data_IF_067555163035
#
_entry.id   IF_067555163035
#
_cell.length_a   1.000
_cell.length_b   1.000
_cell.length_c   1.000
_cell.angle_alpha   90.00
_cell.angle_beta   90.00
_cell.angle_gamma   90.00
#
_symmetry.space_group_name_H-M   'P 1'
#
loop_
_entity.id
_entity.type
_entity.pdbx_description
1 polymer ?
#
# COMPACT_ATOMS: atom_id res chain seq x y z
N UNK A 1 -8.02 7.17 31.35
CA UNK A 1 -8.19 5.91 31.07
C UNK A 1 -6.60 5.36 31.04
N UNK A 2 -5.86 4.33 31.77
CA UNK A 2 -4.79 3.51 31.12
C UNK A 2 -4.61 2.65 30.03
N UNK A 3 -4.15 3.37 28.87
CA UNK A 3 -4.09 2.33 27.79
C UNK A 3 -3.17 0.78 28.30
N UNK A 4 -3.58 -0.19 28.28
CA UNK A 4 -3.34 -1.13 28.42
C UNK A 4 -2.59 -1.40 27.11
N UNK A 5 -1.37 -2.02 26.78
CA UNK A 5 -0.53 -2.50 25.55
C UNK A 5 -1.38 -4.17 25.43
N UNK A 6 -1.43 -3.83 23.80
CA UNK A 6 -2.00 -5.29 23.32
C UNK A 6 -0.44 -6.12 23.18
N UNK A 7 -0.51 -7.54 23.10
CA UNK A 7 0.34 -8.41 23.01
C UNK A 7 1.81 -7.91 21.86
N UNK A 8 1.20 -7.48 20.74
CA UNK A 8 2.15 -7.33 19.82
C UNK A 8 3.17 -6.06 20.34
N UNK A 9 2.15 -5.64 21.15
CA UNK A 9 2.75 -3.96 21.59
C UNK A 9 4.18 -3.92 22.48
N UNK A 10 3.76 -5.09 23.38
CA UNK A 10 4.44 -5.56 24.31
C UNK A 10 5.36 -6.04 23.49
N UNK A 11 5.36 -7.23 22.78
CA UNK A 11 6.37 -7.72 21.94
C UNK A 11 7.40 -6.54 21.40
N UNK A 12 6.86 -5.57 20.40
CA UNK A 12 7.67 -4.69 19.73
C UNK A 12 8.42 -3.89 20.68
N UNK A 13 8.18 -3.75 21.67
CA UNK A 13 8.47 -2.51 22.68
C UNK A 13 10.15 -3.50 23.21
N UNK A 14 9.85 -5.43 23.31
CA UNK A 14 10.35 -6.01 24.37
C UNK A 14 12.20 -6.24 23.11
N UNK A 15 11.39 -6.00 21.93
CA UNK A 15 12.41 -6.10 20.70
C UNK A 15 13.05 -4.52 20.90
N UNK A 16 12.87 -3.56 20.60
CA UNK A 16 13.71 -2.24 20.71
C UNK A 16 14.09 -2.34 21.92
N UNK A 17 13.53 -2.75 22.87
CA UNK A 17 14.67 -3.13 24.28
C UNK A 17 15.71 -4.36 24.05
N UNK A 18 15.88 -4.91 23.41
CA UNK A 18 16.80 -6.06 23.28
C UNK A 18 17.89 -5.24 22.39
N UNK A 19 17.40 -4.61 20.97
CA UNK A 19 18.34 -3.76 20.52
C UNK A 19 18.81 -2.60 21.05
N UNK A 20 18.19 -2.25 21.62
CA UNK A 20 19.27 -1.16 22.82
C UNK A 20 20.26 -1.51 23.82
N UNK A 21 19.73 -2.85 24.36
CA UNK A 21 21.17 -3.58 25.38
C UNK A 21 22.10 -4.35 24.27
N UNK A 22 21.82 -4.47 23.34
CA UNK A 22 23.10 -5.13 22.04
C UNK A 22 23.47 -3.58 21.72
N UNK A 23 23.47 -2.27 22.06
CA UNK A 23 24.33 -1.13 22.18
C UNK A 23 23.94 -0.53 21.17
N UNK A 24 22.92 -1.16 20.51
CA UNK A 24 22.18 0.34 19.62
C UNK A 24 21.59 1.56 19.53
N UNK A 25 21.86 2.95 19.56
CA UNK A 25 21.35 4.03 19.71
C UNK A 25 20.41 4.51 18.90
N UNK A 26 20.24 4.37 17.38
CA UNK A 26 19.61 4.71 16.51
C UNK A 26 18.97 3.33 15.90
N UNK A 27 17.62 3.69 16.65
CA UNK A 27 17.01 2.23 16.04
C UNK A 27 15.74 2.71 15.18
N UNK A 28 15.48 2.31 14.15
CA UNK A 28 14.40 2.53 13.01
C UNK A 28 12.77 1.24 13.43
N UNK A 29 12.08 1.71 13.85
CA UNK A 29 11.08 0.80 14.63
C UNK A 29 9.75 0.80 13.56
N UNK A 30 9.59 -0.14 12.57
CA UNK A 30 8.95 -0.14 11.47
C UNK A 30 7.22 -0.66 12.16
N UNK A 31 6.12 -0.16 12.24
CA UNK A 31 5.23 -0.65 12.63
C UNK A 31 3.85 0.26 11.87
N UNK A 32 2.97 -1.00 11.34
CA UNK A 32 2.34 -0.22 10.32
C UNK A 32 1.38 1.10 10.49
N UNK A 33 0.62 1.88 9.80
CA UNK A 33 -0.41 2.81 10.37
C UNK A 33 -1.48 2.11 10.81
N UNK A 34 -1.81 2.76 12.02
CA UNK A 34 -3.06 2.51 12.87
C UNK A 34 -2.47 0.74 14.21
N UNK A 35 -1.26 0.23 14.14
CA UNK A 35 -0.98 -0.56 14.45
C UNK A 35 -1.18 0.10 16.04
N UNK A 36 -1.09 1.08 16.19
CA UNK A 36 -0.99 2.39 17.80
C UNK A 36 0.65 2.71 18.31
N UNK A 37 1.17 2.63 17.03
CA UNK A 37 3.02 3.62 17.21
C UNK A 37 2.56 4.46 18.75
N UNK A 38 1.89 5.29 18.84
CA UNK A 38 1.89 6.07 19.66
C UNK A 38 1.63 6.04 21.34
N UNK A 39 0.81 4.74 21.08
CA UNK A 39 1.25 4.27 22.60
C UNK A 39 2.13 3.41 22.56
N UNK A 40 2.73 2.76 22.06
CA UNK A 40 4.13 2.19 21.73
C UNK A 40 4.97 3.49 22.51
N UNK A 41 4.93 4.48 22.01
CA UNK A 41 6.22 5.96 22.61
C UNK A 41 5.50 5.95 24.23
N UNK A 42 4.35 6.57 23.76
CA UNK A 42 4.05 6.80 25.64
C UNK A 42 4.36 5.87 26.05
N UNK A 43 4.41 4.29 26.18
CA UNK A 43 4.67 3.46 27.53
C UNK A 43 6.26 3.43 27.38
N UNK A 44 7.03 3.77 26.24
CA UNK A 44 8.52 3.95 26.29
C UNK A 44 8.72 5.22 26.73
N UNK A 45 8.45 5.95 26.33
CA UNK A 45 8.52 7.67 26.96
C UNK A 45 8.15 7.50 28.80
N UNK A 46 6.60 6.84 29.38
CA UNK A 46 6.63 6.40 30.72
C UNK A 46 7.75 5.77 31.76
N UNK A 47 8.01 4.88 30.81
CA UNK A 47 9.61 4.17 31.30
C UNK A 47 10.89 4.86 31.55
N UNK A 48 10.73 5.74 30.61
CA UNK A 48 11.74 6.89 30.53
C UNK A 48 11.88 7.73 32.00
N UNK A 49 10.48 8.22 31.79
CA UNK A 49 10.14 9.63 33.02
C UNK A 49 9.97 8.95 34.34
N UNK A 50 9.68 7.37 34.37
CA UNK A 50 9.17 6.75 35.49
C UNK A 50 11.26 6.67 36.60
N UNK A 51 12.48 6.53 35.29
CA UNK A 51 13.46 6.53 35.54
C UNK A 51 14.17 8.36 35.80
N UNK A 52 13.48 8.98 35.77
CA UNK A 52 14.11 10.93 35.71
C UNK A 52 15.04 11.01 34.66
N UNK A 53 14.54 10.47 33.51
CA UNK A 53 14.96 10.52 32.32
C UNK A 53 14.29 11.47 31.28
N UNK A 54 14.56 12.27 30.48
CA UNK A 54 14.54 13.78 29.78
C UNK A 54 14.06 13.09 28.36
N UNK A 55 12.80 13.29 28.06
CA UNK A 55 12.22 12.84 26.58
C UNK A 55 12.25 13.87 25.33
N UNK A 56 12.35 13.66 24.21
CA UNK A 56 12.08 14.77 23.53
C UNK A 56 11.48 13.78 22.13
N UNK A 57 10.01 14.85 22.18
CA UNK A 57 9.55 13.69 20.80
C UNK A 57 9.18 15.75 20.45
N UNK A 58 9.42 14.93 18.44
CA UNK A 58 9.49 15.86 17.56
C UNK A 58 8.53 15.35 16.03
N UNK A 59 7.54 16.25 15.49
CA UNK A 59 7.00 15.94 14.14
C UNK A 59 7.36 16.63 13.20
N UNK A 60 6.60 16.39 12.13
CA UNK A 60 6.89 18.13 10.79
C UNK A 60 5.14 18.98 11.24
N UNK A 61 4.04 17.84 12.15
CA UNK A 61 2.93 18.52 11.82
C UNK A 61 2.86 18.95 13.48
N UNK A 62 1.97 20.05 13.82
CA UNK A 62 1.41 20.34 15.16
C UNK A 62 0.17 19.49 15.77
N UNK A 63 -0.83 18.84 14.80
CA UNK A 63 -1.79 18.64 15.29
C UNK A 63 -0.94 16.70 15.67
N UNK A 64 -0.21 16.38 15.14
CA UNK A 64 0.64 14.92 15.29
C UNK A 64 1.13 15.57 17.40
N UNK A 65 1.71 16.40 17.19
CA UNK A 65 2.02 17.03 18.25
C UNK A 65 1.22 16.89 19.80
N UNK A 66 0.14 17.85 19.19
CA UNK A 66 -1.45 17.62 20.13
C UNK A 66 -1.64 16.22 20.70
N UNK A 67 -1.55 15.40 19.56
CA UNK A 67 -2.27 14.37 19.76
C UNK A 67 -1.47 12.98 20.71
N UNK A 68 -0.02 13.57 20.45
CA UNK A 68 1.17 12.75 20.96
C UNK A 68 0.96 13.53 22.48
N UNK A 69 0.76 14.54 23.05
CA UNK A 69 0.39 15.49 24.17
C UNK A 69 -0.71 14.83 24.96
N UNK A 70 -1.59 14.51 24.70
CA UNK A 70 -2.68 14.03 24.98
C UNK A 70 -2.70 12.13 25.28
N UNK A 71 -2.42 11.51 24.62
CA UNK A 71 -1.46 9.73 24.70
C UNK A 71 -0.67 9.85 25.76
N UNK A 72 0.45 10.64 26.20
CA UNK A 72 1.06 10.64 26.69
C UNK A 72 0.60 11.27 28.26
N UNK A 73 0.35 12.19 28.20
CA UNK A 73 -1.03 12.33 29.35
C UNK A 73 -1.67 11.80 29.54
N UNK A 74 -2.52 10.97 29.02
CA UNK A 74 -3.37 9.59 29.34
C UNK A 74 -2.78 8.60 29.78
N UNK A 75 -1.82 8.03 29.18
CA UNK A 75 -0.35 6.99 29.52
C UNK A 75 0.41 7.02 31.25
N UNK A 76 -0.46 8.72 31.67
CA UNK A 76 0.59 9.08 32.93
C UNK A 76 1.97 9.24 32.69
N UNK A 77 2.88 9.34 31.88
CA UNK A 77 4.03 10.28 31.39
C UNK A 77 3.97 11.68 32.19
N UNK A 78 5.29 11.53 33.33
CA UNK A 78 6.02 13.04 33.73
C UNK A 78 6.29 13.87 32.42
N UNK A 79 4.36 14.91 31.79
CA UNK A 79 4.93 15.40 31.05
C UNK A 79 6.03 16.93 31.35
N UNK A 80 6.49 16.77 32.98
CA UNK A 80 7.44 17.86 33.21
C UNK A 80 9.09 17.45 32.57
N UNK A 81 8.78 16.40 32.05
CA UNK A 81 10.41 15.45 31.68
C UNK A 81 10.36 15.51 30.12
N UNK A 82 9.27 15.79 29.77
CA UNK A 82 8.80 15.39 28.27
C UNK A 82 8.79 16.90 27.37
N UNK A 83 9.58 17.12 26.04
CA UNK A 83 9.38 18.04 25.40
C UNK A 83 8.85 17.51 24.28
N UNK A 84 8.07 18.33 23.64
CA UNK A 84 7.12 18.33 22.85
C UNK A 84 7.22 19.60 21.67
N UNK A 85 7.50 19.29 20.46
CA UNK A 85 7.66 20.19 19.45
C UNK A 85 7.68 19.72 17.62
N UNK A 86 7.48 21.02 16.86
CA UNK A 86 7.55 20.48 15.65
C UNK A 86 9.11 20.73 15.36
N UNK A 87 9.24 20.64 14.24
CA UNK A 87 10.47 20.06 13.95
C UNK A 87 10.83 21.93 13.98
N UNK A 88 10.51 22.79 13.09
CA UNK A 88 11.07 23.78 12.77
C UNK A 88 11.26 24.86 14.30
N UNK A 89 10.49 24.41 15.34
CA UNK A 89 10.12 24.86 16.66
C UNK A 89 11.65 24.41 16.87
N UNK A 90 11.73 22.98 17.63
CA UNK A 90 13.02 22.34 18.20
C UNK A 90 14.58 23.09 17.61
N UNK A 91 14.41 23.43 16.32
CA UNK A 91 15.53 23.43 15.88
C UNK A 91 15.82 25.11 16.60
N UNK A 92 14.56 25.85 16.68
CA UNK A 92 15.18 27.43 17.35
C UNK A 92 15.61 27.25 18.84
N UNK A 93 15.30 26.31 19.40
CA UNK A 93 15.58 26.47 20.47
C UNK A 93 16.73 25.17 20.85
N UNK A 94 17.86 24.18 20.07
CA UNK A 94 18.21 23.69 20.03
C UNK A 94 19.70 24.47 21.29
N UNK A 95 19.75 23.96 22.44
CA UNK A 95 20.69 24.50 23.03
C UNK A 95 20.22 25.32 24.19
N UNK A 96 18.66 25.27 23.92
CA UNK A 96 17.90 25.78 25.15
C UNK A 96 16.99 24.70 25.94
N UNK A 97 16.96 24.01 25.69
CA UNK A 97 15.90 22.76 25.94
C UNK A 97 17.23 21.96 26.87
N UNK A 98 17.02 21.28 28.11
CA UNK A 98 17.95 20.23 28.40
C UNK A 98 17.98 18.65 27.79
N UNK A 99 19.57 18.23 27.70
CA UNK A 99 19.86 17.66 27.01
C UNK A 99 18.34 16.29 27.18
N UNK A 100 17.66 15.59 25.95
CA UNK A 100 17.13 14.52 26.13
C UNK A 100 18.29 13.47 26.40
N UNK A 101 17.62 12.45 27.31
CA UNK A 101 18.24 11.18 27.29
C UNK A 101 17.48 9.84 25.90
N UNK A 102 16.23 10.49 25.30
CA UNK A 102 15.99 9.70 24.72
C UNK A 102 15.17 10.85 23.57
N UNK A 103 14.85 10.57 22.44
CA UNK A 103 14.70 11.13 21.26
C UNK A 103 13.53 10.29 20.65
N UNK A 104 12.22 10.58 20.54
CA UNK A 104 11.18 10.07 19.71
C UNK A 104 10.46 10.49 18.52
N UNK A 105 10.68 10.13 17.17
CA UNK A 105 10.52 10.63 16.05
C UNK A 105 9.41 9.76 15.44
N UNK A 106 8.18 10.17 15.31
CA UNK A 106 7.49 9.91 14.45
C UNK A 106 7.17 10.36 13.08
N UNK A 107 6.74 9.56 12.41
CA UNK A 107 6.41 9.31 10.73
C UNK A 107 7.86 9.40 9.98
N UNK A 108 9.23 9.07 10.60
CA UNK A 108 10.39 8.78 10.57
C UNK A 108 11.23 8.92 8.86
N UNK A 109 10.53 8.40 7.75
CA UNK A 109 10.56 8.79 6.55
C UNK A 109 11.15 9.89 6.15
N UNK A 110 10.90 11.02 6.88
CA UNK A 110 11.30 12.22 6.66
C UNK A 110 12.89 12.51 7.40
N UNK A 111 13.55 12.06 8.27
CA UNK A 111 14.51 12.14 9.18
C UNK A 111 16.02 12.28 8.48
N UNK A 112 15.76 12.58 6.61
CA UNK A 112 17.11 13.20 6.24
C UNK A 112 16.67 14.33 5.96
N UNK A 113 15.67 14.92 5.88
CA UNK A 113 15.53 16.68 5.85
C UNK A 113 16.63 17.16 6.38
N UNK A 114 17.05 18.14 6.27
CA UNK A 114 18.08 19.14 7.07
C UNK A 114 17.52 19.17 8.38
N UNK A 115 16.48 19.90 8.74
CA UNK A 115 16.12 20.33 9.91
C UNK A 115 16.38 18.98 11.12
N UNK A 116 15.63 17.80 10.92
CA UNK A 116 15.54 16.43 11.14
C UNK A 116 16.96 16.12 11.76
N UNK A 117 17.86 16.63 10.41
CA UNK A 117 19.17 16.16 11.15
C UNK A 117 20.34 16.91 11.76
N UNK A 118 19.69 17.83 11.90
CA UNK A 118 20.39 18.98 12.45
C UNK A 118 20.15 18.83 14.46
N UNK A 119 18.61 18.33 14.12
CA UNK A 119 18.33 18.02 15.78
C UNK A 119 18.73 16.96 16.23
N UNK A 120 18.93 15.85 15.29
CA UNK A 120 19.46 14.32 15.29
C UNK A 120 21.06 14.20 15.75
N UNK A 121 21.84 15.33 14.87
CA UNK A 121 23.21 15.66 15.48
C UNK A 121 23.38 16.28 16.86
N UNK A 122 22.52 17.20 16.57
CA UNK A 122 22.82 17.83 18.10
C UNK A 122 23.13 16.83 19.05
N UNK A 123 21.51 16.25 19.12
CA UNK A 123 21.63 15.41 20.66
C UNK A 123 22.24 13.86 20.41
N UNK A 124 22.92 13.88 20.16
CA UNK A 124 23.77 12.65 19.44
C UNK A 124 24.02 11.46 20.01
N UNK A 125 24.07 12.06 21.65
CA UNK A 125 23.99 11.05 22.61
C UNK A 125 23.00 10.70 23.28
N UNK A 126 22.13 10.76 22.74
CA UNK A 126 20.55 10.32 23.30
C UNK A 126 20.33 8.67 22.39
N UNK A 127 19.48 8.00 23.05
CA UNK A 127 18.69 6.90 22.27
C UNK A 127 18.03 7.19 21.58
N UNK A 128 17.97 7.30 19.86
CA UNK A 128 16.94 7.74 18.92
C UNK A 128 16.35 6.79 18.68
N UNK A 129 14.93 6.60 18.76
CA UNK A 129 14.03 5.66 17.83
C UNK A 129 12.86 6.38 16.85
N UNK A 130 13.01 6.05 15.67
CA UNK A 130 12.39 6.17 14.73
C UNK A 130 11.48 5.18 14.61
N UNK A 131 10.26 6.03 14.50
CA UNK A 131 8.95 5.58 13.98
C UNK A 131 8.64 5.51 12.89
N UNK A 132 7.88 4.70 11.95
CA UNK A 132 7.42 4.68 10.73
C UNK A 132 6.68 3.62 9.76
N UNK A 133 6.39 3.67 9.68
CA UNK A 133 4.68 2.73 8.87
C UNK A 133 5.63 2.01 7.50
N UNK A 134 6.71 2.68 6.88
CA UNK A 134 7.29 1.89 6.02
C UNK A 134 8.62 2.77 5.91
N UNK A 135 9.76 1.73 6.25
CA UNK A 135 11.51 2.08 6.37
C UNK A 135 11.66 2.23 5.23
N UNK A 136 11.40 3.27 4.24
CA UNK A 136 11.64 3.00 2.43
C UNK A 136 11.34 4.57 2.32
N UNK A 137 12.02 4.92 1.54
CA UNK A 137 12.02 6.37 1.23
C UNK A 137 11.42 6.30 -0.63
N UNK A 138 11.06 6.97 -0.80
CA UNK A 138 10.42 7.55 -2.38
C UNK A 138 11.03 6.98 -3.41
N UNK A 139 12.19 7.54 -3.25
CA UNK A 139 13.30 7.04 -4.22
C UNK A 139 13.99 5.33 -4.44
N UNK A 140 13.18 4.68 -3.05
CA UNK A 140 13.72 3.01 -2.92
C UNK A 140 14.70 2.67 -2.15
N UNK A 141 15.40 3.96 -1.71
CA UNK A 141 16.38 4.05 -0.57
C UNK A 141 16.04 3.23 0.81
N UNK A 142 16.93 3.49 1.43
CA UNK A 142 16.77 2.62 3.09
C UNK A 142 17.44 3.84 4.08
N UNK A 143 17.79 3.53 4.97
CA UNK A 143 18.33 4.67 6.50
C UNK A 143 19.42 3.52 7.09
N UNK A 144 19.91 3.11 6.36
CA UNK A 144 21.49 2.43 6.38
C UNK A 144 22.45 3.05 7.43
N UNK A 145 22.44 4.62 6.39
CA UNK A 145 23.42 5.93 6.63
C UNK A 145 22.72 6.51 7.97
N UNK A 146 21.31 5.88 8.52
CA UNK A 146 20.61 6.96 9.69
C UNK A 146 19.79 6.02 10.74
N UNK A 147 20.50 4.92 11.00
CA UNK A 147 20.06 3.79 11.96
C UNK A 147 20.93 2.39 12.37
N UNK A 148 20.89 2.61 13.41
CA UNK A 148 21.94 1.39 13.84
C UNK A 148 21.24 -0.28 13.95
N UNK A 149 20.30 -0.11 13.30
CA UNK A 149 19.15 -1.25 13.56
C UNK A 149 17.41 -1.00 13.36
N UNK A 150 17.12 -2.01 12.59
CA UNK A 150 15.57 -1.88 12.43
C UNK A 150 14.26 -3.23 13.05
N UNK A 151 13.89 -2.59 13.80
CA UNK A 151 12.99 -3.54 14.84
C UNK A 151 11.55 -3.76 13.63
N UNK A 152 11.17 -4.96 13.42
CA UNK A 152 9.86 -4.68 12.42
C UNK A 152 9.05 -5.34 13.74
N UNK A 153 7.61 -4.71 13.58
CA UNK A 153 6.68 -5.32 14.20
C UNK A 153 5.70 -5.87 13.13
N UNK A 154 4.14 -6.30 13.80
CA UNK A 154 3.40 -7.16 12.85
C UNK A 154 3.21 -6.40 11.56
N UNK A 155 2.90 -7.33 10.72
CA UNK A 155 2.19 -7.22 9.29
C UNK A 155 0.92 -6.60 9.23
N UNK A 156 0.22 -5.87 8.40
CA UNK A 156 -0.53 -5.18 8.30
C UNK A 156 -1.95 -6.65 8.28
N UNK A 157 -1.39 -7.65 7.51
CA UNK A 157 -2.01 -9.43 7.21
C UNK A 157 -2.16 -9.62 8.69
N UNK A 158 -0.78 -9.56 9.59
CA UNK A 158 -1.08 -10.26 10.94
C UNK A 158 -2.22 -9.33 11.69
N UNK A 159 -2.50 -7.98 11.38
CA UNK A 159 -3.14 -7.20 12.66
C UNK A 159 -4.39 -7.66 11.84
N UNK A 160 -4.99 -8.08 11.06
CA UNK A 160 -6.36 -8.59 10.39
C UNK A 160 -6.68 -9.22 10.54
N UNK A 161 -5.88 -10.58 10.63
CA UNK A 161 -6.04 -12.05 11.41
C UNK A 161 -6.25 -12.00 13.08
N UNK A 162 -5.95 -10.97 13.47
CA UNK A 162 -5.94 -11.01 15.02
C UNK A 162 -6.89 -10.03 15.48
N UNK A 163 -7.99 -9.38 14.36
CA UNK A 163 -9.19 -8.39 14.60
C UNK A 163 -8.75 -7.36 14.98
N UNK A 164 -7.03 -6.93 15.24
CA UNK A 164 -6.21 -5.79 15.46
C UNK A 164 -6.86 -4.78 14.50
N UNK A 165 -7.15 -4.82 12.96
CA UNK A 165 -7.68 -3.71 12.12
C UNK A 165 -8.73 -4.81 11.22
N UNK A 166 -9.69 -3.92 10.41
CA UNK A 166 -10.65 -4.26 9.81
C UNK A 166 -10.08 -5.35 8.44
N UNK A 167 -10.60 -6.20 8.22
CA UNK A 167 -10.44 -7.06 7.02
C UNK A 167 -11.03 -5.80 5.96
N UNK A 168 -10.71 -5.58 4.66
CA UNK A 168 -11.24 -5.30 3.45
C UNK A 168 -11.48 -5.94 2.22
N UNK A 169 -12.18 -4.93 1.74
CA UNK A 169 -12.68 -5.53 0.26
C UNK A 169 -12.02 -4.22 -0.87
N UNK A 170 -11.19 -4.54 -2.04
CA UNK A 170 -10.42 -3.94 -2.86
C UNK A 170 -11.10 -3.69 -4.08
N UNK A 171 -11.55 -3.02 -4.39
CA UNK A 171 -12.17 -2.58 -5.98
C UNK A 171 -11.03 -1.31 -6.95
N UNK A 172 -11.12 -1.68 -8.15
CA UNK A 172 -10.04 -1.07 -8.74
C UNK A 172 -10.59 -0.77 -10.12
N UNK A 173 -10.73 0.61 -10.81
CA UNK A 173 -11.23 0.58 -12.22
C UNK A 173 -10.09 1.75 -12.36
N UNK A 174 -9.11 1.01 -12.99
CA UNK A 174 -8.43 1.89 -13.13
C UNK A 174 -8.71 2.86 -14.25
N UNK A 175 -8.53 4.19 -14.04
CA UNK A 175 -9.16 5.14 -15.35
C UNK A 175 -7.93 6.08 -15.71
N UNK A 176 -6.46 6.40 -15.43
CA UNK A 176 -5.45 6.51 -16.03
C UNK A 176 -4.49 5.97 -17.20
N UNK A 177 -4.50 6.52 -17.61
CA UNK A 177 -3.45 6.73 -18.56
C UNK A 177 -1.97 6.39 -17.82
N UNK A 178 -1.31 5.20 -17.62
CA UNK A 178 -0.10 5.04 -16.62
C UNK A 178 1.12 5.60 -17.29
N UNK A 179 1.00 5.85 -18.79
CA UNK A 179 2.05 6.33 -19.72
C UNK A 179 2.23 7.65 -18.90
N UNK A 180 1.45 7.95 -18.89
CA UNK A 180 1.20 9.66 -19.05
C UNK A 180 1.69 10.60 -17.77
N UNK A 181 1.72 9.56 -16.32
CA UNK A 181 2.56 9.98 -15.21
C UNK A 181 3.67 10.33 -15.23
N UNK A 182 4.02 11.67 -14.86
CA UNK A 182 5.56 12.11 -14.66
C UNK A 182 5.69 12.42 -13.07
N UNK A 183 6.65 11.96 -12.68
CA UNK A 183 7.12 12.25 -11.83
C UNK A 183 8.92 13.47 -11.54
N UNK A 184 7.97 14.23 -10.26
CA UNK A 184 9.16 14.96 -10.02
C UNK A 184 9.44 15.23 -8.38
N UNK A 185 10.46 14.99 -7.85
CA UNK A 185 10.78 14.79 -6.45
C UNK A 185 10.43 13.58 -6.14
N UNK A 186 10.20 12.59 -6.89
CA UNK A 186 9.69 11.01 -6.24
C UNK A 186 8.16 11.08 -6.32
N UNK A 187 7.36 12.21 -6.29
CA UNK A 187 5.99 11.87 -6.70
C UNK A 187 5.71 12.70 -8.06
N UNK A 188 4.30 12.48 -8.49
CA UNK A 188 3.67 12.10 -9.96
C UNK A 188 3.04 13.70 -9.29
N UNK A 189 3.56 14.74 -10.56
CA UNK A 189 3.29 16.13 -10.58
C UNK A 189 1.52 16.67 -11.21
N UNK A 190 0.56 17.31 -10.11
CA UNK A 190 -0.81 17.31 -10.68
C UNK A 190 -0.84 17.60 -11.91
N UNK A 191 -0.07 18.07 -12.73
CA UNK A 191 -0.66 18.25 -14.68
C UNK A 191 -0.11 17.40 -14.82
N UNK A 192 0.58 16.25 -14.67
CA UNK A 192 1.01 15.11 -15.36
C UNK A 192 -0.74 13.66 -14.96
N UNK A 193 -0.76 14.08 -13.57
CA UNK A 193 -2.23 13.20 -13.45
C UNK A 193 -3.70 14.06 -13.90
N UNK A 194 -3.22 15.59 -14.18
CA UNK A 194 -5.12 16.07 -15.12
C UNK A 194 -4.69 15.04 -16.39
N UNK A 195 -3.12 15.30 -17.07
CA UNK A 195 -3.27 15.11 -18.57
C UNK A 195 -3.54 13.62 -18.43
N UNK A 196 -3.24 13.01 -17.77
CA UNK A 196 -3.08 11.05 -17.49
C UNK A 196 -4.93 10.83 -17.48
N UNK A 197 -6.02 11.48 -17.48
CA UNK A 197 -6.92 11.28 -17.10
C UNK A 197 -8.00 11.37 -18.49
N UNK A 198 -8.77 10.46 -18.55
CA UNK A 198 -9.85 10.42 -19.92
C UNK A 198 -11.01 11.15 -19.20
N UNK A 199 -10.99 12.51 -19.12
CA UNK A 199 -12.03 13.38 -18.45
C UNK A 199 -13.58 13.02 -19.20
N UNK A 200 -14.13 12.55 -20.62
CA UNK A 200 -15.57 11.66 -21.31
C UNK A 200 -15.25 10.48 -20.04
N UNK A 201 -14.42 10.04 -19.83
CA UNK A 201 -15.14 8.75 -19.15
C UNK A 201 -15.34 8.55 -17.59
N UNK A 202 -14.69 10.05 -17.03
CA UNK A 202 -14.42 9.95 -15.26
C UNK A 202 -15.69 10.59 -15.00
N UNK A 203 -16.83 11.45 -15.62
CA UNK A 203 -17.44 12.43 -14.82
C UNK A 203 -18.76 11.43 -13.71
N UNK A 204 -18.85 9.70 -14.01
CA UNK A 204 -20.01 9.22 -13.27
C UNK A 204 -19.62 8.19 -12.13
N UNK A 205 -18.19 7.55 -12.70
CA UNK A 205 -17.54 6.36 -12.24
C UNK A 205 -17.59 6.34 -10.62
N UNK A 206 -16.92 7.18 -10.08
CA UNK A 206 -16.90 7.43 -8.73
C UNK A 206 -18.02 7.38 -7.91
N UNK A 207 -19.30 7.86 -8.64
CA UNK A 207 -20.05 8.23 -7.97
C UNK A 207 -21.03 6.75 -7.47
N UNK A 208 -21.02 6.68 -9.00
CA UNK A 208 -21.74 5.22 -9.55
C UNK A 208 -21.12 3.97 -8.75
N UNK A 209 -20.16 4.18 -8.23
CA UNK A 209 -18.93 2.91 -7.55
C UNK A 209 -19.45 3.00 -6.06
N UNK A 210 -19.60 4.20 -5.57
CA UNK A 210 -20.15 4.04 -4.17
C UNK A 210 -21.13 4.26 -3.81
N UNK A 211 -22.31 4.52 -4.43
CA UNK A 211 -23.33 3.87 -4.95
C UNK A 211 -24.02 2.90 -4.80
N UNK A 212 -22.84 2.17 -5.75
CA UNK A 212 -23.24 0.19 -5.79
C UNK A 212 -22.24 -0.65 -4.46
N UNK A 213 -21.30 -0.04 -4.16
CA UNK A 213 -20.70 -0.88 -3.37
C UNK A 213 -20.70 0.15 -1.71
N UNK A 214 -20.83 0.84 -1.26
CA UNK A 214 -20.97 2.16 -0.28
C UNK A 214 -22.06 2.73 0.11
N UNK A 215 -22.79 2.41 -0.51
CA UNK A 215 -24.32 4.07 -0.88
C UNK A 215 -24.62 3.71 1.30
N UNK A 216 -24.46 5.45 1.46
CA UNK A 216 -24.70 5.83 2.84
C UNK A 216 -23.54 5.16 3.85
N UNK A 217 -22.61 5.12 3.45
CA UNK A 217 -21.02 4.99 4.39
C UNK A 217 -20.66 5.70 4.20
N UNK A 218 -19.85 6.16 5.41
CA UNK A 218 -18.97 7.11 5.80
C UNK A 218 -17.81 7.25 4.99
N UNK A 219 -17.17 7.79 4.16
CA UNK A 219 -16.31 8.14 3.20
C UNK A 219 -15.44 9.20 3.39
N UNK A 220 -14.21 8.76 2.90
CA UNK A 220 -13.02 9.29 2.73
C UNK A 220 -12.29 9.50 0.92
N UNK A 221 -12.27 10.20 0.63
CA UNK A 221 -12.38 10.65 -0.89
C UNK A 221 -10.58 11.37 -1.05
N UNK A 222 -9.55 10.56 -1.21
CA UNK A 222 -8.28 11.46 -1.75
C UNK A 222 -8.52 11.87 -3.06
N UNK A 223 -7.90 13.66 -3.16
CA UNK A 223 -7.75 14.03 -4.42
C UNK A 223 -6.48 14.54 -4.54
N UNK A 224 -6.07 14.91 -5.76
CA UNK A 224 -4.75 15.62 -6.17
C UNK A 224 -4.41 16.64 -6.00
N UNK A 225 -5.80 17.68 -6.41
CA UNK A 225 -5.81 18.92 -6.31
C UNK A 225 -6.95 19.33 -5.47
N UNK A 226 -7.13 20.87 -5.02
CA UNK A 226 -7.95 21.48 -4.33
C UNK A 226 -9.24 21.47 -5.47
N UNK A 227 -8.96 22.11 -6.98
CA UNK A 227 -10.19 22.21 -7.78
C UNK A 227 -10.96 21.02 -7.60
N UNK A 228 -10.31 19.82 -8.14
CA UNK A 228 -10.54 18.34 -8.17
C UNK A 228 -11.24 18.24 -7.10
N UNK A 229 -11.24 18.14 -5.88
CA UNK A 229 -12.07 18.32 -4.51
C UNK A 229 -13.31 18.41 -4.74
N UNK A 230 -13.44 19.98 -5.18
CA UNK A 230 -14.31 20.55 -5.51
C UNK A 230 -15.20 20.13 -6.00
N UNK A 231 -15.14 19.76 -7.12
CA UNK A 231 -15.93 19.25 -8.50
C UNK A 231 -16.18 17.68 -8.01
N UNK A 232 -15.84 17.06 -7.14
CA UNK A 232 -15.98 15.76 -6.43
C UNK A 232 -16.72 15.98 -5.32
N UNK A 233 -16.91 16.96 -4.41
CA UNK A 233 -17.77 17.14 -3.43
C UNK A 233 -19.03 17.93 -3.84
N UNK A 234 -18.90 18.68 -5.40
CA UNK A 234 -20.52 19.18 -5.35
C UNK A 234 -20.97 17.68 -5.87
N UNK A 235 -20.12 17.21 -7.10
CA UNK A 235 -20.91 15.66 -7.46
C UNK A 235 -21.78 14.98 -6.51
N UNK A 236 -21.32 14.66 -5.39
CA UNK A 236 -21.86 14.13 -4.31
C UNK A 236 -23.09 14.66 -3.22
N UNK A 237 -22.92 16.22 -3.45
CA UNK A 237 -23.61 16.86 -3.08
C UNK A 237 -25.17 16.76 -3.82
N UNK A 238 -24.93 17.06 -5.03
CA UNK A 238 -26.28 16.77 -6.16
C UNK A 238 -26.85 15.81 -6.47
N UNK A 239 -25.85 14.87 -5.60
CA UNK A 239 -26.35 13.26 -5.73
C UNK A 239 -27.20 13.09 -4.32
N UNK A 240 -27.24 13.90 -3.48
CA UNK A 240 -28.03 13.94 -1.90
C UNK A 240 -26.99 13.59 -0.82
N UNK A 241 -25.98 13.88 -0.99
CA UNK A 241 -24.81 12.88 0.18
C UNK A 241 -23.99 14.52 0.29
N UNK A 242 -24.29 14.49 2.00
CA UNK A 242 -23.75 15.65 2.67
C UNK A 242 -22.08 15.33 2.45
N UNK A 243 -21.43 16.25 1.45
CA UNK A 243 -19.87 16.09 1.47
C UNK A 243 -19.58 17.60 1.78
N UNK A 244 -17.83 17.60 2.10
CA UNK A 244 -17.25 19.01 2.76
C UNK A 244 -15.63 18.55 2.19
N UNK A 245 -15.09 19.32 1.58
CA UNK A 245 -14.11 19.89 1.32
C UNK A 245 -13.19 20.31 2.57
N UNK A 246 -11.73 19.63 3.03
CA UNK A 246 -10.59 19.81 3.73
C UNK A 246 -9.51 19.40 2.35
N UNK A 247 -8.46 21.03 2.73
CA UNK A 247 -7.34 20.91 2.31
C UNK A 247 -6.43 21.41 3.37
N UNK A 248 -4.95 21.68 2.69
CA UNK A 248 -3.71 22.70 3.65
C UNK A 248 -4.34 23.93 3.50
N UNK A 249 -5.03 24.41 2.66
CA UNK A 249 -5.62 26.54 2.76
C UNK A 249 -7.21 26.23 3.46
N UNK A 250 -7.44 25.27 3.80
CA UNK A 250 -8.60 25.37 4.59
C UNK A 250 -8.29 26.32 5.75
N UNK A 251 -8.89 27.19 6.76
CA UNK A 251 -8.60 27.79 7.90
C UNK A 251 -9.01 26.71 9.05
N UNK A 252 -8.44 26.80 10.18
CA UNK A 252 -8.42 25.76 11.40
C UNK A 252 -9.39 25.99 11.49
N UNK A 253 -10.50 27.17 11.75
CA UNK A 253 -11.68 26.67 12.40
C UNK A 253 -12.56 25.79 11.68
N UNK A 254 -12.65 26.40 10.49
CA UNK A 254 -13.31 25.67 9.21
C UNK A 254 -13.10 24.17 9.11
N UNK A 255 -11.32 23.99 9.20
CA UNK A 255 -11.57 22.13 9.01
C UNK A 255 -11.68 21.68 10.40
N UNK A 256 -12.13 22.13 11.78
CA UNK A 256 -12.36 21.39 12.98
C UNK A 256 -13.64 21.26 12.87
N UNK A 257 -14.43 22.24 12.54
CA UNK A 257 -15.89 22.40 11.79
C UNK A 257 -16.24 21.03 11.20
N UNK A 258 -15.61 21.36 9.85
CA UNK A 258 -15.63 20.08 9.39
C UNK A 258 -15.60 18.35 9.70
N UNK A 259 -14.54 18.57 10.46
CA UNK A 259 -14.37 17.23 11.12
C UNK A 259 -15.25 16.84 12.12
N UNK A 260 -16.02 18.00 12.65
CA UNK A 260 -16.49 17.78 13.82
C UNK A 260 -18.14 16.90 13.05
N UNK A 261 -18.68 17.53 12.27
CA UNK A 261 -19.41 17.28 11.26
C UNK A 261 -19.53 15.78 10.78
N UNK A 262 -18.26 15.25 10.42
CA UNK A 262 -18.01 14.28 9.64
C UNK A 262 -17.69 13.24 11.03
N UNK A 263 -17.36 13.56 12.11
CA UNK A 263 -17.39 12.44 13.30
C UNK A 263 -18.28 12.01 14.03
N UNK A 264 -19.21 13.48 13.51
CA UNK A 264 -20.86 13.41 14.54
C UNK A 264 -21.95 12.75 13.14
N UNK A 265 -21.36 12.47 11.95
CA UNK A 265 -22.03 11.63 10.79
C UNK A 265 -23.13 12.54 10.24
N UNK A 266 -23.22 13.97 10.11
CA UNK A 266 -23.76 15.15 9.59
C UNK A 266 -22.99 15.04 8.46
N UNK A 267 -21.47 14.78 7.87
CA UNK A 267 -21.24 14.85 6.47
C UNK A 267 -20.96 13.25 6.11
N UNK A 268 -21.17 12.66 5.49
CA UNK A 268 -21.00 11.27 5.05
C UNK A 268 -19.69 11.12 3.72
N UNK A 269 -19.29 12.66 3.27
CA UNK A 269 -18.17 12.39 2.10
C UNK A 269 -17.20 13.73 2.72
N UNK A 270 -16.05 13.06 3.04
CA UNK A 270 -14.97 13.35 3.54
C UNK A 270 -14.24 13.70 1.91
N UNK A 271 -14.02 14.66 1.10
CA UNK A 271 -13.34 15.19 -0.18
C UNK A 271 -12.30 15.78 0.67
N UNK A 272 -10.70 15.19 0.69
CA UNK A 272 -9.39 15.87 1.08
C UNK A 272 -8.21 16.23 -0.11
N UNK A 273 -7.13 16.94 -0.01
CA UNK A 273 -5.99 17.05 -0.50
C UNK A 273 -4.79 16.73 0.49
N UNK A 274 -4.39 16.41 0.61
CA UNK A 274 -3.07 15.99 1.21
C UNK A 274 -2.93 16.25 2.89
N UNK A 275 -3.98 16.59 3.29
CA UNK A 275 -4.64 16.47 4.80
C UNK A 275 -4.59 15.19 5.76
N UNK A 276 -5.82 14.21 5.35
CA UNK A 276 -5.94 12.91 6.27
C UNK A 276 -4.91 12.22 5.57
N UNK A 277 -3.49 12.11 5.60
CA UNK A 277 -2.56 11.21 5.30
C UNK A 277 -1.95 11.02 7.00
N UNK A 278 -1.88 11.82 7.74
CA UNK A 278 -1.18 11.25 8.99
C UNK A 278 -2.03 12.58 10.55
N UNK A 279 -2.07 11.93 11.54
CA UNK A 279 -2.35 12.73 12.96
C UNK A 279 -3.85 12.85 13.32
N UNK A 280 -4.71 12.23 12.07
CA UNK A 280 -6.13 12.23 12.11
C UNK A 280 -6.61 11.21 12.15
N UNK A 281 -7.61 10.95 13.46
CA UNK A 281 -8.16 9.80 14.22
C UNK A 281 -9.54 10.15 13.37
N UNK A 282 -10.16 9.08 12.62
CA UNK A 282 -11.58 9.29 11.94
C UNK A 282 -12.03 7.66 12.27
N UNK A 283 -12.96 7.67 13.29
CA UNK A 283 -13.21 6.18 13.45
C UNK A 283 -14.44 5.71 13.51
N UNK A 284 -15.51 6.42 12.54
CA UNK A 284 -16.65 6.51 11.61
C UNK A 284 -16.31 5.89 10.02
N UNK A 285 -14.80 5.80 9.46
CA UNK A 285 -14.49 5.61 7.76
C UNK A 285 -14.80 4.08 8.32
N UNK A 286 -15.56 4.03 7.10
CA UNK A 286 -15.74 2.76 6.33
C UNK A 286 -15.05 2.75 4.92
N UNK A 287 -15.28 3.67 3.97
CA UNK A 287 -14.67 3.80 2.66
C UNK A 287 -13.68 4.48 2.18
N UNK A 288 -12.88 3.93 1.67
CA UNK A 288 -11.97 5.00 0.77
C UNK A 288 -11.51 4.55 -0.48
N UNK A 289 -12.05 6.46 -1.27
CA UNK A 289 -11.81 6.00 -2.44
C UNK A 289 -10.62 7.04 -2.42
N UNK A 290 -9.89 6.31 -3.72
CA UNK A 290 -8.53 6.69 -4.34
C UNK A 290 -8.93 7.46 -5.81
N UNK A 291 -8.78 8.99 -5.30
CA UNK A 291 -8.91 9.71 -6.97
C UNK A 291 -7.89 10.13 -7.34
N UNK A 292 -6.55 9.72 -6.52
CA UNK A 292 -4.78 10.71 -6.41
C UNK A 292 -4.17 9.06 -6.38
N UNK A 293 -3.68 9.22 -7.67
CA UNK A 293 -2.08 8.05 -7.90
C UNK A 293 -1.37 8.58 -6.96
N UNK A 294 -0.21 7.49 -6.77
CA UNK A 294 0.83 8.10 -6.11
C UNK A 294 1.92 7.26 -6.04
N UNK A 295 3.02 7.58 -6.10
CA UNK A 295 4.34 6.84 -6.56
C UNK A 295 5.06 6.39 -5.17
N UNK A 296 4.15 7.01 -3.55
CA UNK A 296 4.70 6.71 -2.44
C UNK A 296 3.80 5.54 -1.54
N UNK A 297 4.70 4.47 -1.45
CA UNK A 297 3.91 3.42 -0.79
C UNK A 297 3.46 3.76 0.65
N UNK A 298 3.78 4.58 1.51
CA UNK A 298 3.69 5.20 2.56
C UNK A 298 2.41 5.93 2.48
N UNK A 299 1.98 6.59 1.36
CA UNK A 299 1.34 7.17 1.04
C UNK A 299 -0.19 6.56 0.71
N UNK A 300 0.17 5.44 0.07
CA UNK A 300 -0.66 4.61 -0.28
C UNK A 300 -1.54 3.68 1.21
N UNK A 301 -0.69 3.36 1.68
CA UNK A 301 -0.94 2.91 3.02
C UNK A 301 -1.19 3.49 3.69
N UNK A 302 -0.90 4.51 4.16
CA UNK A 302 -1.76 5.69 4.75
C UNK A 302 -3.50 5.99 4.38
N UNK A 303 -3.49 5.85 3.19
CA UNK A 303 -4.61 6.44 2.40
C UNK A 303 -5.77 4.86 3.00
N UNK A 304 -4.70 3.35 2.70
CA UNK A 304 -5.76 2.56 2.93
C UNK A 304 -6.09 2.48 4.57
N UNK A 305 -5.51 2.51 5.05
CA UNK A 305 -5.56 2.41 6.59
C UNK A 305 -6.13 3.39 7.40
N UNK A 306 -7.01 3.97 6.50
CA UNK A 306 -7.95 5.16 7.12
C UNK A 306 -9.67 4.60 6.87
N UNK A 307 -9.59 3.54 6.56
CA UNK A 307 -10.86 2.97 6.36
C UNK A 307 -10.84 1.61 7.25
N UNK A 308 -9.77 1.25 7.60
CA UNK A 308 -9.56 0.24 7.98
C UNK A 308 -9.77 0.20 10.10
N UNK A 309 -10.33 0.85 10.49
CA UNK A 309 -10.66 0.66 12.19
C UNK A 309 -11.53 -0.56 12.24
N UNK A 310 -10.63 -1.28 13.61
CA UNK A 310 -11.98 -2.53 13.76
C UNK A 310 -12.89 -1.84 14.47
N UNK A 311 -14.16 -2.74 13.75
CA UNK A 311 -15.54 -2.64 15.13
C UNK A 311 -15.80 -3.77 14.23
N UNK A 312 -16.92 -4.76 15.67
CA UNK A 312 -17.30 -5.64 15.29
C UNK A 312 -18.25 -6.04 14.24
N UNK A 313 -18.14 -7.14 13.23
CA UNK A 313 -18.86 -7.16 12.08
C UNK A 313 -18.05 -6.13 10.70
N UNK A 314 -17.39 -4.94 10.90
CA UNK A 314 -17.48 -4.28 9.97
C UNK A 314 -16.32 -4.83 8.54
N UNK A 315 -16.47 -4.66 7.47
CA UNK A 315 -15.39 -4.78 6.21
C UNK A 315 -15.41 -3.72 5.49
N UNK A 316 -14.01 -3.13 5.67
CA UNK A 316 -13.90 -2.07 5.21
C UNK A 316 -13.76 -1.85 3.64
N UNK A 317 -14.20 -1.07 2.61
CA UNK A 317 -14.50 -0.48 1.31
C UNK A 317 -13.19 -0.14 0.58
N UNK A 318 -12.60 -0.08 0.14
CA UNK A 318 -11.15 0.26 -0.53
C UNK A 318 -11.47 0.45 -2.38
N UNK A 319 -11.76 1.66 -2.88
CA UNK A 319 -12.37 1.93 -4.19
C UNK A 319 -11.16 2.85 -4.65
N UNK A 320 -10.28 2.37 -5.46
CA UNK A 320 -9.11 2.62 -6.47
C UNK A 320 -9.71 3.05 -7.77
N UNK A 321 -9.37 4.33 -8.10
CA UNK A 321 -9.94 4.60 -9.12
C UNK A 321 -8.52 4.86 -10.06
N UNK A 322 -7.18 4.93 -10.06
CA UNK A 322 -5.91 5.11 -10.05
C UNK A 322 -5.22 4.33 -10.31
N UNK A 323 -5.81 3.27 -10.12
CA UNK A 323 -4.47 2.30 -10.14
C UNK A 323 -3.19 1.87 -9.10
N UNK A 324 -3.46 2.37 -7.93
CA UNK A 324 -1.80 2.26 -6.91
C UNK A 324 -2.25 0.61 -6.69
N UNK A 325 -2.58 -0.35 -6.81
CA UNK A 325 -2.60 -1.73 -6.40
C UNK A 325 -1.68 -1.93 -7.41
N UNK A 326 -1.38 -1.54 -8.75
CA UNK A 326 -0.79 -1.77 -9.99
C UNK A 326 1.00 -1.67 -9.33
N UNK A 327 0.95 -0.67 -8.85
CA UNK A 327 2.60 -0.70 -8.53
C UNK A 327 2.74 -0.72 -7.04
N UNK A 328 2.13 -0.75 -6.23
CA UNK A 328 1.89 -1.00 -4.61
C UNK A 328 1.74 -2.55 -3.99
N UNK A 329 0.58 -3.46 -5.02
CA UNK A 329 -0.08 -4.43 -4.20
C UNK A 329 -0.96 -4.23 -3.57
N UNK A 330 -1.73 -5.02 -2.76
CA UNK A 330 -2.63 -4.75 -1.82
C UNK A 330 -1.94 -4.09 -0.61
N UNK A 331 -2.82 -3.79 0.13
CA UNK A 331 -2.47 -3.26 1.48
C UNK A 331 -1.63 -3.59 2.49
N UNK A 332 -2.38 -5.00 2.01
CA UNK A 332 -2.03 -6.08 3.38
C UNK A 332 -0.73 -7.03 2.94
N UNK A 333 -0.60 -6.76 1.76
CA UNK A 333 1.04 -7.92 0.78
C UNK A 333 1.63 -7.79 1.74
N UNK A 334 2.40 -9.11 2.32
CA UNK A 334 3.60 -9.20 2.47
C UNK A 334 4.68 -8.33 2.67
N UNK A 335 5.85 -7.03 3.14
CA UNK A 335 6.61 -6.97 2.98
C UNK A 335 7.49 -7.17 3.64
N UNK A 336 9.04 -7.30 2.93
CA UNK A 336 10.84 -7.69 3.89
C UNK A 336 11.13 -6.08 3.73
N UNK A 337 11.30 -5.87 5.15
CA UNK A 337 11.70 -4.56 5.60
C UNK A 337 13.30 -4.60 5.62
N UNK A 338 14.29 -3.34 5.19
CA UNK A 338 15.52 -3.77 5.39
C UNK A 338 16.11 -2.11 5.51
N UNK A 339 17.11 -1.82 6.42
CA UNK A 339 17.71 -0.16 6.28
C UNK A 339 18.41 -0.28 5.02
N UNK A 340 18.61 -1.04 4.39
CA UNK A 340 19.46 -0.85 2.82
C UNK A 340 18.08 -0.28 1.76
N UNK A 341 16.64 -0.50 2.04
CA UNK A 341 15.91 -0.74 1.22
C UNK A 341 15.26 -1.23 0.64
N UNK A 342 14.57 -0.95 -0.61
CA UNK A 342 14.33 -1.99 -1.59
C UNK A 342 15.38 -2.12 -2.35
N UNK A 343 15.94 -3.36 -2.21
CA UNK A 343 17.21 -3.67 -3.86
C UNK A 343 16.50 -3.59 -5.19
N UNK A 344 17.30 -2.61 -5.68
CA UNK A 344 17.38 -2.76 -6.94
C UNK A 344 17.06 -4.17 -7.33
N UNK A 345 15.86 -5.08 -6.98
CA UNK A 345 16.11 -6.66 -8.05
C UNK A 345 16.98 -6.28 -9.11
N UNK A 346 18.03 -6.65 -9.62
CA UNK A 346 18.78 -7.36 -10.43
C UNK A 346 17.79 -8.57 -10.74
N UNK A 347 17.33 -8.78 -11.52
CA UNK A 347 16.00 -9.53 -12.58
C UNK A 347 16.85 -11.18 -11.97
N UNK A 348 16.72 -11.55 -10.39
CA UNK A 348 17.27 -12.86 -10.51
C UNK A 348 15.63 -13.31 -10.76
N UNK A 349 15.39 -14.41 -11.35
CA UNK A 349 14.63 -15.24 -11.39
C UNK A 349 13.94 -16.02 -10.29
N UNK A 350 13.40 -15.12 -9.24
CA UNK A 350 12.36 -15.65 -7.98
C UNK A 350 11.16 -15.13 -8.47
N UNK A 351 10.32 -16.08 -8.24
CA UNK A 351 9.13 -15.89 -8.23
C UNK A 351 8.34 -14.67 -8.57
N UNK A 352 7.71 -14.10 -9.41
CA UNK A 352 7.14 -12.99 -9.55
C UNK A 352 5.38 -12.91 -8.62
N UNK A 353 5.60 -12.71 -7.86
CA UNK A 353 4.30 -12.96 -6.68
C UNK A 353 3.54 -12.83 -7.87
N UNK A 354 2.33 -12.71 -8.48
CA UNK A 354 1.24 -12.41 -9.55
C UNK A 354 0.81 -11.58 -8.66
N UNK A 355 0.68 -10.42 -9.83
CA UNK A 355 0.27 -9.37 -9.43
C UNK A 355 -1.21 -9.61 -9.46
N UNK A 356 -2.04 -8.98 -8.21
CA UNK A 356 -3.36 -8.66 -7.96
C UNK A 356 -4.80 -8.95 -9.20
N UNK A 357 -5.48 -9.50 -9.80
CA UNK A 357 -6.20 -9.50 -10.29
C UNK A 357 -7.57 -8.53 -9.99
N UNK A 358 -8.21 -7.56 -11.22
CA UNK A 358 -9.50 -7.47 -10.63
C UNK A 358 -10.52 -7.65 -11.66
N UNK A 359 -11.50 -8.28 -11.74
CA UNK A 359 -12.68 -8.76 -12.45
C UNK A 359 -13.79 -7.71 -13.09
N UNK A 360 -13.58 -7.93 -14.29
CA UNK A 360 -14.15 -6.83 -14.98
C UNK A 360 -15.46 -6.56 -15.09
N UNK A 361 -16.65 -7.11 -14.44
CA UNK A 361 -17.66 -7.45 -13.73
C UNK A 361 -17.95 -6.64 -12.41
N UNK A 362 -17.13 -7.17 -11.48
CA UNK A 362 -17.62 -6.15 -10.24
C UNK A 362 -16.48 -5.29 -9.44
N UNK A 363 -15.27 -5.43 -10.76
CA UNK A 363 -13.96 -4.37 -9.95
C UNK A 363 -13.32 -5.13 -8.57
N UNK A 364 -14.25 -5.93 -8.01
CA UNK A 364 -13.26 -6.32 -6.86
C UNK A 364 -11.83 -7.07 -7.25
N UNK A 365 -11.04 -6.91 -6.42
CA UNK A 365 -8.98 -6.79 -6.99
C UNK A 365 -8.73 -7.93 -5.89
N UNK A 366 -8.04 -9.20 -6.52
CA UNK A 366 -7.86 -10.29 -5.42
C UNK A 366 -6.42 -11.11 -6.07
N UNK A 367 -5.95 -11.53 -5.68
CA UNK A 367 -4.67 -12.85 -5.52
C UNK A 367 -5.65 -13.86 -6.34
N UNK A 368 -4.84 -14.87 -7.57
CA UNK A 368 -5.17 -15.85 -8.30
C UNK A 368 -5.13 -17.14 -7.18
N UNK A 369 -4.88 -17.13 -6.16
CA UNK A 369 -5.18 -18.14 -5.25
C UNK A 369 -6.47 -18.31 -4.45
N UNK A 370 -6.65 -16.80 -4.46
CA UNK A 370 -8.57 -16.67 -4.39
C UNK A 370 -9.56 -17.47 -5.11
N UNK A 371 -8.61 -17.90 -6.25
CA UNK A 371 -10.19 -18.19 -7.18
C UNK A 371 -10.43 -19.63 -6.95
N UNK A 372 -11.38 -20.13 -7.43
CA UNK A 372 -12.32 -21.50 -6.84
C UNK A 372 -12.96 -21.84 -8.36
N UNK A 373 -12.65 -23.15 -9.12
CA UNK A 373 -13.01 -23.33 -10.40
C UNK A 373 -12.91 -21.74 -11.71
N UNK A 374 -12.65 -21.18 -11.66
CA UNK A 374 -11.66 -19.59 -12.65
C UNK A 374 -12.94 -18.97 -12.44
N UNK A 375 -13.42 -18.63 -11.05
CA UNK A 375 -14.42 -17.97 -11.22
C UNK A 375 -14.31 -16.50 -10.05
N UNK A 376 -14.79 -15.43 -10.40
CA UNK A 376 -14.78 -14.38 -9.48
C UNK A 376 -15.17 -14.89 -8.53
N UNK A 377 -14.14 -14.92 -7.02
CA UNK A 377 -14.68 -15.25 -5.56
C UNK A 377 -15.83 -13.99 -4.59
N UNK A 378 -16.22 -12.85 -5.19
CA UNK A 378 -17.20 -11.82 -5.21
C UNK A 378 -18.23 -12.10 -5.82
N UNK A 379 -18.44 -11.92 -7.24
CA UNK A 379 -19.83 -12.08 -7.74
C UNK A 379 -19.96 -13.45 -8.48
N UNK A 380 -19.24 -14.47 -8.32
CA UNK A 380 -19.35 -15.84 -9.07
C UNK A 380 -19.41 -15.66 -10.54
N UNK A 381 -18.78 -14.55 -11.41
CA UNK A 381 -18.22 -14.60 -12.91
C UNK A 381 -17.24 -14.52 -13.24
N UNK A 382 -17.46 -16.37 -14.63
CA UNK A 382 -16.26 -16.19 -15.24
C UNK A 382 -15.15 -15.54 -15.01
N UNK A 383 -14.05 -15.35 -14.80
CA UNK A 383 -13.06 -14.82 -15.05
C UNK A 383 -12.26 -15.01 -16.26
N UNK A 384 -12.33 -13.34 -17.39
CA UNK A 384 -11.40 -13.97 -18.28
C UNK A 384 -10.13 -13.60 -18.12
N UNK A 385 -9.12 -14.58 -17.80
CA UNK A 385 -7.76 -14.52 -17.37
C UNK A 385 -7.01 -13.93 -19.09
N UNK A 386 -7.21 -12.41 -18.89
CA UNK A 386 -6.51 -11.65 -19.66
C UNK A 386 -4.98 -11.85 -19.48
N UNK A 387 -4.15 -12.37 -19.99
CA UNK A 387 -2.71 -12.07 -19.93
C UNK A 387 -2.38 -10.74 -20.19
N UNK A 388 -1.67 -10.03 -19.84
CA UNK A 388 -1.29 -8.40 -20.31
C UNK A 388 -1.08 -8.70 -21.68
N UNK A 389 -2.04 -8.33 -22.82
CA UNK A 389 -2.22 -8.20 -24.38
C UNK A 389 -1.86 -6.56 -23.96
N UNK A 390 -0.85 -6.28 -25.04
CA UNK A 390 -0.23 -5.01 -25.17
C UNK A 390 -1.36 -4.04 -26.04
N UNK A 391 -1.86 -3.03 -25.63
CA UNK A 391 -2.69 -2.05 -26.05
C UNK A 391 -3.18 -1.93 -27.53
N UNK A 392 -2.59 -2.54 -28.56
CA UNK A 392 -3.08 -2.36 -29.72
C UNK A 392 -3.98 -3.53 -30.50
N UNK A 393 -4.22 -4.47 -29.65
CA UNK A 393 -5.31 -5.00 -30.34
C UNK A 393 -7.20 -5.05 -30.42
N UNK A 394 -7.36 -4.33 -31.30
CA UNK A 394 -8.18 -3.63 -31.27
C UNK A 394 -9.50 -4.56 -31.71
N UNK A 395 -10.91 -4.57 -31.32
CA UNK A 395 -12.07 -5.11 -31.41
C UNK A 395 -12.85 -6.12 -32.19
N UNK A 396 -11.54 -6.60 -33.02
CA UNK A 396 -11.82 -7.60 -34.18
C UNK A 396 -11.65 -9.60 -33.29
N UNK A 397 -10.98 -8.63 -32.06
CA UNK A 397 -10.44 -10.24 -31.64
C UNK A 397 -11.25 -10.78 -30.45
N UNK A 398 -12.39 -9.89 -30.15
CA UNK A 398 -13.42 -10.32 -29.07
C UNK A 398 -14.33 -11.32 -29.69
N UNK A 399 -14.78 -11.38 -30.93
CA UNK A 399 -15.52 -12.26 -31.88
C UNK A 399 -15.24 -13.57 -31.80
N UNK A 400 -13.85 -14.13 -31.49
CA UNK A 400 -13.47 -15.34 -31.44
C UNK A 400 -13.48 -16.20 -30.42
N UNK A 401 -13.50 -15.43 -29.46
CA UNK A 401 -12.95 -15.77 -28.11
C UNK A 401 -14.37 -17.30 -27.93
N UNK A 402 -15.21 -17.11 -28.27
CA UNK A 402 -16.49 -18.64 -28.50
C UNK A 402 -16.47 -19.62 -28.87
N UNK A 403 -15.25 -19.99 -29.35
CA UNK A 403 -14.60 -21.93 -30.07
C UNK A 403 -13.78 -22.56 -29.23
N UNK A 404 -13.98 -22.73 -27.78
CA UNK A 404 -12.95 -23.30 -27.16
C UNK A 404 -11.20 -23.51 -27.59
N UNK A 405 -10.94 -22.19 -28.65
CA UNK A 405 -9.62 -21.96 -28.52
C UNK A 405 -9.06 -21.30 -27.85
N UNK A 406 -7.73 -21.65 -27.50
CA UNK A 406 -6.56 -21.13 -26.69
C UNK A 406 -5.41 -20.76 -27.28
N UNK A 407 -4.75 -19.19 -26.95
CA UNK A 407 -3.76 -18.87 -27.50
C UNK A 407 -2.54 -19.00 -26.82
N UNK A 408 -1.38 -19.75 -27.01
CA UNK A 408 -0.01 -19.82 -26.64
C UNK A 408 1.10 -19.10 -26.75
N UNK A 409 2.00 -17.89 -26.41
CA UNK A 409 2.76 -17.76 -26.99
C UNK A 409 3.72 -19.07 -26.76
N UNK A 410 4.73 -18.38 -28.45
CA UNK A 410 5.84 -19.35 -28.58
C UNK A 410 6.81 -18.55 -29.41
N UNK A 411 8.11 -18.47 -28.73
CA UNK A 411 9.00 -18.01 -29.61
C UNK A 411 9.16 -16.13 -29.68
N UNK A 412 7.91 -15.75 -28.77
CA UNK A 412 7.51 -14.53 -28.97
C UNK A 412 6.26 -14.07 -29.95
N UNK A 413 5.40 -15.26 -30.45
CA UNK A 413 4.82 -15.28 -31.57
C UNK A 413 3.18 -15.95 -30.75
N UNK A 414 2.04 -15.32 -30.83
CA UNK A 414 0.87 -16.07 -30.05
C UNK A 414 0.25 -16.54 -31.24
N UNK A 415 0.25 -18.24 -30.78
CA UNK A 415 0.05 -19.12 -31.73
C UNK A 415 -1.87 -19.71 -31.13
N UNK A 416 -2.75 -19.75 -32.15
CA UNK A 416 -4.02 -20.67 -31.69
C UNK A 416 -4.21 -21.64 -31.70
N UNK A 417 -4.58 -22.35 -30.22
CA UNK A 417 -4.63 -24.29 -30.42
C UNK A 417 -5.56 -24.29 -29.19
N UNK A 418 -5.74 -25.72 -29.82
CA UNK A 418 -6.92 -25.98 -28.75
C UNK A 418 -6.78 -25.85 -27.26
N UNK A 419 -7.79 -25.98 -26.52
CA UNK A 419 -7.33 -25.97 -24.91
C UNK A 419 -6.79 -27.58 -24.53
N UNK A 420 -6.77 -28.52 -25.28
CA UNK A 420 -6.05 -29.81 -25.35
C UNK A 420 -4.92 -29.65 -25.32
N UNK A 421 -4.30 -28.84 -27.00
CA UNK A 421 -2.77 -28.85 -27.10
C UNK A 421 -2.30 -27.67 -26.12
N UNK A 422 -2.83 -26.33 -25.45
CA UNK A 422 -2.51 -25.70 -24.77
C UNK A 422 -1.94 -25.98 -23.43
N UNK A 423 -2.87 -27.24 -23.15
CA UNK A 423 -1.64 -27.83 -21.97
C UNK A 423 -1.00 -28.85 -22.17
N UNK A 424 -0.59 -29.41 -23.50
CA UNK A 424 0.45 -30.08 -23.91
C UNK A 424 1.71 -28.90 -24.17
N UNK A 425 1.41 -27.59 -24.36
CA UNK A 425 3.02 -26.73 -24.69
C UNK A 425 2.81 -26.29 -23.32
N UNK A 426 1.83 -26.13 -22.45
CA UNK A 426 2.26 -25.47 -20.79
C UNK A 426 3.11 -26.69 -20.05
N UNK A 427 2.94 -27.96 -20.46
CA UNK A 427 3.38 -29.09 -19.61
C UNK A 427 4.75 -29.05 -20.23
N UNK A 428 4.95 -29.20 -21.56
CA UNK A 428 6.77 -29.24 -22.29
C UNK A 428 7.45 -27.84 -21.89
N UNK A 429 6.96 -26.98 -21.95
CA UNK A 429 7.74 -25.77 -21.40
C UNK A 429 8.30 -26.03 -20.15
N UNK A 430 8.20 -26.86 -18.91
CA UNK A 430 8.37 -27.15 -17.81
C UNK A 430 9.58 -27.96 -17.99
N UNK A 431 9.87 -28.20 -19.38
CA UNK A 431 10.73 -29.63 -19.39
C UNK A 431 12.17 -28.51 -19.85
N UNK A 432 12.49 -27.82 -20.07
CA UNK A 432 13.58 -27.16 -20.55
C UNK A 432 13.81 -27.61 -21.78
N UNK A 433 15.55 -27.35 -21.93
CA UNK A 433 16.24 -27.90 -23.05
C UNK A 433 16.33 -29.76 -23.21
N UNK A 434 15.41 -30.47 -22.05
CA UNK A 434 14.96 -31.86 -21.95
C UNK A 434 14.19 -32.93 -22.79
N UNK A 435 14.56 -32.96 -24.27
CA UNK A 435 12.89 -33.49 -24.64
C UNK A 435 12.94 -34.95 -24.51
N UNK A 436 13.73 -36.03 -23.73
CA UNK A 436 13.46 -37.18 -23.19
C UNK A 436 12.48 -37.13 -22.36
N UNK A 437 12.01 -35.87 -21.55
CA UNK A 437 11.30 -36.01 -20.76
C UNK A 437 9.97 -36.07 -21.51
N UNK A 438 9.76 -36.02 -22.77
CA UNK A 438 8.26 -36.42 -23.51
C UNK A 438 7.74 -37.54 -23.71
N UNK A 439 6.72 -38.01 -23.22
CA UNK A 439 6.36 -39.14 -23.09
C UNK A 439 4.92 -39.22 -24.39
N UNK A 440 4.65 -38.60 -25.24
CA UNK A 440 4.03 -38.49 -26.24
C UNK A 440 4.24 -37.84 -27.42
N UNK A 441 3.76 -38.08 -28.75
CA UNK A 441 4.24 -37.56 -30.15
C UNK A 441 3.27 -36.30 -30.30
N UNK A 442 2.61 -35.94 -29.23
CA UNK A 442 2.05 -34.11 -29.03
C UNK A 442 3.10 -33.07 -28.20
N UNK A 443 3.34 -34.18 -27.45
CA UNK A 443 4.62 -33.16 -26.44
C UNK A 443 5.64 -33.26 -27.31
N UNK A 444 6.34 -33.88 -28.28
CA UNK A 444 7.81 -33.86 -28.97
C UNK A 444 7.44 -33.15 -30.00
N UNK A 445 5.94 -32.70 -30.55
CA UNK A 445 5.71 -31.39 -31.60
C UNK A 445 5.75 -30.21 -30.53
N UNK A 446 4.88 -30.19 -29.77
CA UNK A 446 4.99 -29.21 -29.26
C UNK A 446 6.52 -28.81 -28.68
N UNK A 447 7.43 -29.82 -28.00
CA UNK A 447 8.80 -29.71 -27.93
C UNK A 447 9.78 -29.00 -29.15
N UNK A 448 9.42 -29.48 -30.30
CA UNK A 448 10.48 -29.17 -31.34
C UNK A 448 9.28 -27.55 -31.51
N UNK A 449 8.55 -27.41 -31.80
CA UNK A 449 7.78 -26.00 -32.17
C UNK A 449 8.28 -24.99 -30.99
N UNK A 450 8.38 -25.17 -29.69
CA UNK A 450 8.78 -24.23 -28.56
C UNK A 450 10.05 -24.21 -28.81
N UNK A 451 11.26 -25.29 -29.35
CA UNK A 451 12.71 -25.00 -29.65
C UNK A 451 13.13 -24.41 -30.30
N UNK A 452 12.33 -24.29 -31.54
CA UNK A 452 12.22 -23.87 -33.28
C UNK A 452 13.41 -24.54 -33.85
N UNK A 453 12.98 -26.57 -33.39
CA UNK A 453 14.08 -27.59 -34.41
C UNK A 453 13.36 -27.48 -36.00
N UNK A 454 13.97 -27.44 -37.05
CA UNK A 454 13.21 -28.38 -38.08
C UNK A 454 12.87 -29.64 -37.76
N UNK A 455 12.05 -29.41 -39.24
CA UNK A 455 10.87 -30.78 -38.85
C UNK A 455 11.20 -32.03 -38.93
N UNK A 456 12.53 -32.25 -40.02
CA UNK A 456 13.55 -33.39 -39.47
C UNK A 456 13.98 -34.16 -37.88
N UNK A 457 13.98 -33.32 -37.60
CA UNK A 457 14.62 -33.44 -36.20
C UNK A 457 13.26 -33.95 -35.12
N UNK A 458 12.30 -33.75 -35.32
CA UNK A 458 11.10 -34.96 -34.80
C UNK A 458 11.47 -36.14 -35.11
N UNK A 459 10.99 -36.44 -36.46
CA UNK A 459 11.43 -37.89 -36.92
C UNK A 459 12.32 -38.56 -36.52
N UNK A 460 13.87 -38.02 -36.18
CA UNK A 460 14.56 -38.75 -35.52
C UNK A 460 14.60 -39.00 -34.21
N UNK A 461 13.81 -37.98 -33.11
CA UNK A 461 13.49 -38.24 -31.73
C UNK A 461 12.13 -38.93 -31.58
N UNK A 462 11.17 -39.02 -32.24
CA UNK A 462 10.49 -40.02 -32.41
C UNK A 462 10.95 -41.25 -32.19
N UNK A 463 12.00 -41.65 -33.40
CA UNK A 463 12.39 -42.87 -33.25
C UNK A 463 13.56 -43.64 -32.09
N UNK A 464 13.75 -42.27 -31.30
CA UNK A 464 15.08 -42.25 -30.73
C UNK A 464 13.74 -42.69 -29.08
N UNK A 465 13.04 -42.05 -28.79
CA UNK A 465 12.09 -41.95 -27.76
C UNK A 465 11.32 -43.12 -27.58
N UNK A 466 11.27 -43.81 -29.42
CA UNK A 466 9.87 -45.06 -29.08
C UNK A 466 8.63 -44.67 -29.53
N UNK A 467 8.35 -43.66 -29.93
CA UNK A 467 7.23 -42.68 -29.99
C UNK A 467 6.15 -43.37 -30.72
N UNK A 468 6.11 -44.67 -31.50
CA UNK A 468 5.64 -44.66 -32.95
C UNK A 468 4.48 -45.47 -32.26
N UNK A 469 3.87 -45.64 -31.84
CA UNK A 469 2.38 -46.46 -31.19
C UNK A 469 2.39 -45.67 -30.22
N UNK A 470 1.08 -44.96 -30.81
CA UNK A 470 -0.21 -44.32 -30.03
C UNK A 470 -0.88 -43.26 -31.31
#
# INVERSE_FOLDING_TARGET
MSFSLRNYQVELILDIKKSMLAGHRKIMVQSPPRSGKTVCMAHIAKNATDKQKTVLFFSHRKEINEQVFETFSNAGVDMGLVYIGTVGSIVRKLGKLPTPTLVLVDEAHHIKASQYQQILKFYHQAVQLFFTGTPIRLDGSGFDDMADDLVVGKSILWLQEHGNISEFDYYSINLLDQAKLKKRQGEYTNQSIDDSFDFKQQHGDYLSHYERLAKGKQAIVYCHSVEYAERVSKRFYEAGYQSAVVSGKTPKIERDRAMRAFRDGEVTIMVNVNLFTEGIDLPGVDVCIMLRPTASLSLYLQFAMRALNPRVGKRAILIDHVGNHIRHGLPNDDRYWTLEGVEKSKSSSKEKEEAPKTCENCFATFYMDKIVGGKCPYCGEPLKIIKDIDQEATNETLTLINQGMEFVSIRGEMIEVTQEEALVYKRVKRYGKKYERCESLAELKAFRIIHGYAPGWLWHKQKELNLWRN
#
